data_IF_843794378493
#
_entry.id   IF_843794378493
#
_cell.length_a   1.000
_cell.length_b   1.000
_cell.length_c   1.000
_cell.angle_alpha   90.00
_cell.angle_beta   90.00
_cell.angle_gamma   90.00
#
_symmetry.space_group_name_H-M   'P 1'
#
loop_
_entity.id
_entity.type
_entity.pdbx_description
1 polymer ?
#
# COMPACT_ATOMS: atom_id res chain seq x y z
N UNK A 1 -26.81 10.49 -11.36
CA UNK A 1 -27.13 10.45 -9.79
C UNK A 1 -27.03 8.83 -9.72
N UNK A 2 -25.76 8.19 -9.03
CA UNK A 2 -26.01 6.78 -8.18
C UNK A 2 -27.17 6.69 -7.67
N UNK A 3 -28.12 5.82 -7.88
CA UNK A 3 -29.32 5.72 -7.23
C UNK A 3 -28.98 4.82 -5.84
N UNK A 4 -29.90 5.26 -4.67
CA UNK A 4 -29.56 4.77 -3.58
C UNK A 4 -29.33 3.22 -3.56
N UNK A 5 -29.89 2.52 -4.26
CA UNK A 5 -28.71 0.72 -4.48
C UNK A 5 -28.02 0.66 -5.16
N UNK A 6 -27.40 1.54 -6.02
CA UNK A 6 -25.88 1.46 -6.29
C UNK A 6 -25.06 1.49 -5.40
N UNK A 7 -25.25 2.45 -4.28
CA UNK A 7 -24.87 2.81 -3.19
C UNK A 7 -24.83 1.76 -2.26
N UNK A 8 -25.86 1.36 -1.71
CA UNK A 8 -26.04 0.26 -0.93
C UNK A 8 -24.74 -0.94 -1.55
N UNK A 9 -25.37 -1.38 -2.89
CA UNK A 9 -24.45 -2.56 -3.56
C UNK A 9 -22.84 -1.99 -3.54
N UNK A 10 -22.68 -1.15 -3.57
CA UNK A 10 -21.22 -0.91 -3.49
C UNK A 10 -21.05 -0.82 -2.12
N UNK A 11 -21.57 -0.30 -0.93
CA UNK A 11 -21.43 -0.78 0.36
C UNK A 11 -20.78 -2.62 0.69
N UNK A 12 -22.42 -3.14 0.53
CA UNK A 12 -22.03 -4.39 0.54
C UNK A 12 -20.80 -5.20 -0.28
N UNK A 13 -20.18 -4.66 -1.29
CA UNK A 13 -19.38 -5.37 -2.37
C UNK A 13 -17.83 -4.72 -0.73
N UNK A 14 -17.92 -4.13 -1.02
CA UNK A 14 -16.83 -3.07 0.15
C UNK A 14 -16.68 -4.18 1.25
N UNK A 15 -17.65 -4.14 2.08
CA UNK A 15 -17.90 -5.28 2.66
C UNK A 15 -17.53 -6.29 2.77
N UNK A 16 -17.94 -6.93 1.94
CA UNK A 16 -17.39 -8.67 1.48
C UNK A 16 -16.01 -8.91 1.04
N UNK A 17 -15.43 -7.15 0.04
CA UNK A 17 -13.95 -7.42 0.30
C UNK A 17 -13.01 -6.98 1.60
N UNK A 18 -13.85 -6.40 1.66
CA UNK A 18 -12.99 -6.56 3.30
C UNK A 18 -13.05 -8.10 4.10
N UNK A 19 -13.80 -8.73 4.42
CA UNK A 19 -14.01 -9.82 5.41
C UNK A 19 -13.08 -10.51 4.50
N UNK A 20 -12.81 -10.95 2.77
CA UNK A 20 -11.87 -11.28 2.03
C UNK A 20 -11.05 -11.30 2.28
N UNK A 21 -10.21 -9.94 2.53
CA UNK A 21 -9.09 -9.63 3.00
C UNK A 21 -8.67 -9.78 4.55
N UNK A 22 -9.88 -10.08 5.16
CA UNK A 22 -9.43 -10.66 6.42
C UNK A 22 -8.74 -11.77 6.43
N UNK A 23 -9.39 -12.72 5.76
CA UNK A 23 -9.35 -14.22 5.49
C UNK A 23 -7.67 -14.53 4.84
N UNK A 24 -6.97 -13.38 3.97
CA UNK A 24 -5.97 -14.08 3.46
C UNK A 24 -4.65 -14.29 4.32
N UNK A 25 -3.44 -14.93 4.14
CA UNK A 25 -2.23 -14.60 4.67
C UNK A 25 -1.61 -13.43 4.49
N UNK A 26 -0.92 -13.55 5.84
CA UNK A 26 0.06 -12.38 5.97
C UNK A 26 1.01 -11.60 4.54
N UNK A 27 1.12 -12.65 3.77
CA UNK A 27 2.28 -12.65 3.04
C UNK A 27 1.39 -12.52 1.49
N UNK A 28 -0.09 -12.72 1.42
CA UNK A 28 -0.44 -11.92 0.56
C UNK A 28 -1.37 -10.92 0.52
N UNK A 29 -1.58 -10.24 1.67
CA UNK A 29 -1.81 -8.83 2.29
C UNK A 29 -1.01 -7.76 2.04
N UNK A 30 0.19 -8.26 2.17
CA UNK A 30 1.58 -7.65 1.62
C UNK A 30 2.19 -7.08 0.65
N UNK A 31 1.63 -8.06 -0.34
CA UNK A 31 1.72 -8.26 -1.87
C UNK A 31 0.92 -7.05 -2.18
N UNK A 32 -0.76 -7.58 -1.89
CA UNK A 32 -1.72 -6.47 -2.49
C UNK A 32 -1.69 -4.87 -1.86
N UNK A 33 -0.67 -4.48 -0.46
CA UNK A 33 -0.59 -3.80 0.22
C UNK A 33 0.56 -3.11 -1.00
N UNK A 34 1.71 -3.67 -1.44
CA UNK A 34 2.60 -3.25 -1.91
C UNK A 34 2.14 -2.71 -3.76
N UNK A 35 1.38 -3.58 -4.00
CA UNK A 35 0.66 -3.05 -5.46
C UNK A 35 -0.03 -1.82 -5.42
N UNK A 36 -1.27 -1.63 -4.37
CA UNK A 36 -1.49 -0.14 -4.03
C UNK A 36 -1.04 0.71 -4.00
N UNK A 37 0.28 0.48 -3.63
CA UNK A 37 1.37 1.71 -3.57
C UNK A 37 2.45 2.14 -5.16
N UNK A 38 2.61 0.89 -5.77
CA UNK A 38 3.14 0.60 -7.00
C UNK A 38 2.30 1.73 -7.67
N UNK A 39 0.94 1.50 -7.44
CA UNK A 39 0.24 2.36 -8.76
C UNK A 39 0.22 3.62 -8.56
N UNK A 40 0.51 4.05 -7.60
CA UNK A 40 0.58 5.80 -6.63
C UNK A 40 1.88 6.73 -7.77
N UNK A 41 1.35 7.73 -8.75
CA UNK A 41 2.36 8.20 -9.44
C UNK A 41 3.69 8.63 -8.62
N UNK A 42 3.74 9.26 -7.36
CA UNK A 42 4.37 9.45 -6.75
C UNK A 42 5.88 8.52 -6.43
N UNK A 43 4.95 7.41 -6.12
CA UNK A 43 5.79 6.17 -5.99
C UNK A 43 6.67 5.46 -7.72
N UNK A 44 5.71 5.98 -8.59
CA UNK A 44 6.11 5.51 -9.88
C UNK A 44 7.45 6.55 -10.10
N UNK A 45 7.27 7.60 -10.06
CA UNK A 45 8.61 8.84 -9.88
C UNK A 45 9.71 8.41 -9.06
N UNK A 46 9.66 7.51 -7.90
CA UNK A 46 10.35 7.41 -7.20
C UNK A 46 11.02 5.93 -8.23
N UNK A 47 10.25 5.23 -8.45
CA UNK A 47 10.81 4.14 -8.70
C UNK A 47 11.95 4.27 -10.23
N UNK A 48 11.10 5.23 -11.10
CA UNK A 48 11.95 5.52 -11.66
C UNK A 48 13.19 6.40 -11.79
N UNK A 49 13.52 7.05 -10.99
CA UNK A 49 14.59 7.67 -10.19
C UNK A 49 15.70 6.51 -9.90
N UNK A 50 14.94 5.43 -8.92
CA UNK A 50 15.91 4.75 -8.11
C UNK A 50 15.26 3.35 -8.22
N UNK A 51 15.37 2.33 -9.65
CA UNK A 51 15.29 1.28 -9.57
C UNK A 51 15.19 0.29 -8.50
N UNK A 52 16.68 0.30 -7.60
CA UNK A 52 16.41 -0.65 -6.45
C UNK A 52 15.66 -0.78 -5.68
N UNK A 53 15.16 0.33 -5.26
CA UNK A 53 14.00 0.80 -4.24
C UNK A 53 12.81 -0.45 -4.35
N UNK A 54 12.58 -1.29 -5.83
CA UNK A 54 11.71 -2.25 -6.13
C UNK A 54 12.49 -3.79 -5.09
N UNK A 55 13.85 -3.73 -5.25
CA UNK A 55 14.47 -5.14 -4.81
C UNK A 55 14.38 -4.73 -3.39
N UNK A 56 14.91 -3.43 -2.29
CA UNK A 56 14.63 -3.24 -1.49
C UNK A 56 13.44 -3.64 -0.77
N UNK A 57 12.53 -3.36 -1.61
CA UNK A 57 10.96 -3.86 -0.60
C UNK A 57 10.83 -5.25 -0.37
N UNK A 58 11.41 -5.68 -2.16
CA UNK A 58 10.99 -7.44 -1.73
C UNK A 58 12.10 -8.22 -0.49
N UNK A 59 12.90 -7.24 -0.12
CA UNK A 59 14.48 -8.05 0.39
C UNK A 59 14.19 -7.69 1.91
N UNK A 60 14.24 -6.23 2.19
CA UNK A 60 13.97 -5.46 3.53
C UNK A 60 12.71 -5.71 4.64
N UNK A 61 12.97 -6.57 5.68
CA UNK A 61 11.98 -6.85 6.58
C UNK A 61 11.22 -5.93 7.28
N UNK A 62 11.88 -4.99 7.42
CA UNK A 62 10.97 -4.02 8.21
C UNK A 62 9.93 -3.06 7.33
N UNK A 63 10.77 -2.84 5.66
CA UNK A 63 9.65 -2.25 4.95
C UNK A 63 8.80 -3.67 4.70
N UNK A 64 8.89 -4.37 4.26
CA UNK A 64 7.64 -5.53 4.02
C UNK A 64 6.79 -5.50 5.25
N UNK A 65 6.95 -5.77 6.70
CA UNK A 65 6.31 -5.43 8.17
C UNK A 65 5.58 -4.32 7.97
N UNK A 66 6.47 -3.32 7.10
CA UNK A 66 5.39 -1.76 7.09
C UNK A 66 4.18 -1.88 6.35
N UNK A 67 4.40 -2.35 5.18
CA UNK A 67 3.30 -3.14 4.28
C UNK A 67 2.51 -4.31 4.32
N UNK A 68 2.49 -4.87 5.76
CA UNK A 68 1.92 -6.11 5.94
C UNK A 68 1.22 -5.27 6.68
N UNK A 69 0.64 -4.01 7.16
CA UNK A 69 -0.18 -3.36 7.88
C UNK A 69 -1.02 -2.46 6.96
N UNK A 70 -1.97 -2.70 7.27
CA UNK A 70 -3.50 -1.89 6.31
C UNK A 70 -3.43 -0.34 6.62
N UNK A 71 -3.63 -0.30 7.92
CA UNK A 71 -3.37 0.89 8.65
C UNK A 71 -2.22 1.79 8.17
N UNK A 72 -0.94 1.40 8.03
CA UNK A 72 0.35 1.98 7.81
C UNK A 72 0.02 2.76 6.39
N UNK A 73 -0.56 1.12 5.41
CA UNK A 73 -0.45 1.87 4.23
C UNK A 73 -1.83 2.52 3.63
N UNK A 74 -2.55 2.79 3.99
CA UNK A 74 -3.38 3.59 4.31
C UNK A 74 -3.11 5.18 4.45
N UNK A 75 -2.15 5.18 5.57
CA UNK A 75 -1.55 6.20 5.90
C UNK A 75 -0.76 7.11 4.97
N UNK A 76 0.06 5.91 4.34
CA UNK A 76 0.99 6.67 3.28
C UNK A 76 0.22 7.09 1.97
N UNK A 77 -0.91 6.67 1.81
CA UNK A 77 -1.58 6.63 0.47
C UNK A 77 -2.10 8.27 0.80
N UNK A 78 -2.59 8.56 1.90
CA UNK A 78 -3.51 9.54 2.58
C UNK A 78 -2.65 10.64 2.80
N UNK A 79 -1.10 10.46 3.70
CA UNK A 79 -0.52 11.35 4.18
C UNK A 79 0.85 12.32 3.71
N UNK A 80 0.34 13.51 3.70
CA UNK A 80 1.97 14.08 3.00
C UNK A 80 3.45 13.70 3.77
N UNK A 81 3.27 13.77 5.18
CA UNK A 81 4.30 13.35 6.24
C UNK A 81 4.45 12.16 6.27
N UNK A 82 3.36 11.26 6.39
CA UNK A 82 3.95 10.04 6.38
C UNK A 82 4.62 9.24 4.95
N UNK A 83 4.50 9.56 3.98
CA UNK A 83 4.92 9.89 2.34
C UNK A 83 6.49 10.07 2.83
N UNK A 84 6.61 11.03 3.48
CA UNK A 84 8.02 11.88 3.64
C UNK A 84 9.04 11.08 4.58
N UNK A 85 8.18 10.56 5.67
CA UNK A 85 8.92 9.75 6.13
C UNK A 85 9.14 7.99 5.92
N UNK A 86 8.46 7.89 4.72
CA UNK A 86 8.58 6.64 4.10
C UNK A 86 9.56 6.50 3.23
N UNK A 87 10.01 7.97 2.52
CA UNK A 87 11.27 8.55 1.67
C UNK A 87 12.31 8.04 2.17
N UNK A 88 12.31 9.08 3.93
CA UNK A 88 13.32 9.16 4.37
C UNK A 88 13.81 7.54 4.72
N UNK A 89 12.89 6.51 5.29
CA UNK A 89 13.19 5.12 5.63
C UNK A 89 13.76 4.24 4.04
N UNK A 90 13.52 4.91 3.29
CA UNK A 90 13.86 4.11 2.08
C UNK A 90 15.86 4.84 1.56
N UNK A 91 15.45 6.14 1.82
CA UNK A 91 16.78 6.70 1.61
C UNK A 91 18.24 5.96 3.12
N UNK A 92 17.66 6.11 4.35
CA UNK A 92 18.11 5.37 5.31
C UNK A 92 18.87 4.14 4.75
N UNK A 93 18.08 2.92 4.25
CA UNK A 93 18.21 1.71 3.66
C UNK A 93 19.32 1.33 2.24
N UNK A 94 19.35 2.62 1.60
CA UNK A 94 20.16 2.67 0.27
C UNK A 94 21.58 3.50 1.08
N UNK A 95 21.74 3.95 1.95
CA UNK A 95 23.38 4.45 2.62
C UNK A 95 23.84 3.68 3.23
#
# INVERSE_FOLDING_TARGET
>A
MKTNEEAIWQMIKDTFAYFKYLTLSKETKTEMNINLVKEKYWFQQLVIKQPSILKMIEGDKEIREYFSSRKMVRKLLSDKEERQRFKDLLNDKMT
#
